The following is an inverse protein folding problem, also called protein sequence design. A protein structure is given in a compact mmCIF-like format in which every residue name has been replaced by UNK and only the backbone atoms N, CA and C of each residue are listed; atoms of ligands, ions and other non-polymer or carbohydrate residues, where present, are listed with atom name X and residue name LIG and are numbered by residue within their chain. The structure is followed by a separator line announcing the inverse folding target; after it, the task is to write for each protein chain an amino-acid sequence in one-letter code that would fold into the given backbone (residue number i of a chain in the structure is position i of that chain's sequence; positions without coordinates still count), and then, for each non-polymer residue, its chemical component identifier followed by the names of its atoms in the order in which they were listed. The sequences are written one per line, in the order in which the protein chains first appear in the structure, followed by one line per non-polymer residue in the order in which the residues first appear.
data_IF_200413364978
#
_entry.id   IF_200413364978
#
_cell.length_a   1.000
_cell.length_b   1.000
_cell.length_c   1.000
_cell.angle_alpha   90.00
_cell.angle_beta   90.00
_cell.angle_gamma   90.00
#
_symmetry.space_group_name_H-M   'P 1'
#
loop_
_entity.id
_entity.type
_entity.pdbx_description
1 polymer ?
#
# COMPACT_ATOMS: atom_id res chain seq x y z
N UNK A 1 25.26 -25.59 -34.78
CA UNK A 1 24.72 -25.83 -33.45
C UNK A 1 23.63 -26.19 -33.16
N UNK A 2 24.12 -27.91 -33.23
CA UNK A 2 22.59 -28.80 -33.14
C UNK A 2 21.72 -29.05 -31.72
N UNK A 3 21.16 -27.78 -31.82
CA UNK A 3 20.00 -27.79 -30.60
C UNK A 3 18.77 -28.43 -30.73
N UNK A 4 18.54 -29.26 -30.40
CA UNK A 4 17.49 -29.51 -31.06
C UNK A 4 15.80 -29.70 -30.00
N UNK A 5 15.51 -29.16 -29.02
CA UNK A 5 15.25 -28.39 -28.03
C UNK A 5 13.34 -27.93 -28.55
N UNK A 6 12.87 -28.34 -28.04
CA UNK A 6 10.92 -28.27 -28.55
C UNK A 6 10.85 -26.62 -28.31
N UNK A 7 11.28 -26.15 -27.10
CA UNK A 7 11.03 -25.01 -26.78
C UNK A 7 11.70 -24.41 -27.85
N UNK A 8 12.99 -24.73 -27.91
CA UNK A 8 13.85 -23.31 -28.62
C UNK A 8 13.15 -23.57 -30.23
N UNK A 9 12.51 -24.44 -30.87
CA UNK A 9 11.82 -24.58 -32.06
C UNK A 9 10.71 -23.47 -32.04
N UNK A 10 10.13 -24.01 -31.15
CA UNK A 10 8.61 -23.11 -30.67
C UNK A 10 9.08 -21.33 -31.23
N UNK A 11 10.07 -20.87 -29.93
CA UNK A 11 10.48 -19.87 -30.36
C UNK A 11 11.07 -19.08 -31.74
N UNK A 12 11.78 -20.28 -32.45
CA UNK A 12 12.63 -20.06 -34.05
C UNK A 12 11.33 -19.64 -35.30
N UNK A 13 10.09 -20.54 -34.70
CA UNK A 13 8.87 -20.26 -35.23
C UNK A 13 8.57 -19.17 -35.66
N UNK A 14 8.10 -18.82 -33.73
CA UNK A 14 7.56 -17.47 -33.48
C UNK A 14 8.41 -16.55 -34.13
N UNK A 15 9.41 -16.39 -33.87
CA UNK A 15 10.48 -15.56 -34.58
C UNK A 15 10.17 -15.27 -36.30
N UNK A 16 9.99 -16.23 -36.88
CA UNK A 16 9.66 -16.66 -38.36
C UNK A 16 8.59 -15.62 -39.08
N UNK A 17 7.42 -16.11 -38.27
CA UNK A 17 5.88 -15.80 -38.44
C UNK A 17 6.34 -14.37 -38.02
N UNK A 18 6.79 -13.37 -37.21
CA UNK A 18 7.06 -12.39 -36.70
C UNK A 18 7.83 -11.75 -37.96
N UNK A 19 8.63 -11.79 -38.04
CA UNK A 19 9.47 -11.25 -39.23
C UNK A 19 8.67 -11.36 -40.87
N UNK A 20 8.31 -12.35 -41.02
CA UNK A 20 7.20 -12.34 -42.49
C UNK A 20 6.11 -11.30 -41.75
N UNK A 21 5.46 -10.67 -40.81
CA UNK A 21 4.41 -9.95 -40.48
C UNK A 21 5.40 -8.36 -40.72
N UNK A 22 6.32 -8.55 -40.36
CA UNK A 22 7.52 -7.38 -40.07
C UNK A 22 7.86 -6.51 -41.90
N UNK A 23 8.19 -7.62 -42.64
CA UNK A 23 8.82 -7.13 -44.23
C UNK A 23 7.47 -7.78 -45.05
N UNK A 24 6.46 -7.74 -44.55
CA UNK A 24 4.79 -7.35 -45.23
C UNK A 24 4.14 -6.44 -45.07
N UNK A 25 4.79 -5.72 -43.70
CA UNK A 25 4.04 -4.13 -43.73
C UNK A 25 4.53 -3.21 -44.39
N UNK A 26 3.67 -2.33 -44.81
CA UNK A 26 4.03 -1.20 -45.99
C UNK A 26 4.71 -0.43 -45.47
N UNK A 27 4.83 -0.13 -43.81
CA UNK A 27 5.58 0.90 -43.19
C UNK A 27 7.46 0.35 -43.13
N UNK A 28 7.41 -0.99 -43.80
CA UNK A 28 8.81 -1.65 -43.33
C UNK A 28 9.56 -0.82 -44.89
N UNK A 29 8.84 -1.00 -45.94
CA UNK A 29 9.82 0.23 -47.52
C UNK A 29 9.85 1.84 -47.33
N UNK A 30 8.92 2.17 -46.22
CA UNK A 30 9.15 3.75 -46.72
C UNK A 30 10.01 4.45 -45.57
N UNK A 31 10.64 5.51 -46.27
CA UNK A 31 11.79 6.23 -45.26
C UNK A 31 11.49 6.93 -44.41
N UNK A 32 10.14 7.57 -44.23
CA UNK A 32 9.33 7.98 -43.01
C UNK A 32 9.09 7.33 -41.77
N UNK A 33 9.51 6.18 -41.75
CA UNK A 33 9.42 4.97 -40.51
C UNK A 33 9.52 5.35 -39.44
N UNK A 34 11.50 6.21 -39.81
CA UNK A 34 11.77 6.56 -38.38
C UNK A 34 10.95 7.59 -37.57
N UNK A 35 10.73 8.72 -38.57
CA UNK A 35 9.87 9.93 -37.54
C UNK A 35 8.76 9.53 -37.27
N UNK A 36 7.88 8.96 -38.23
CA UNK A 36 6.41 8.68 -37.86
C UNK A 36 6.67 7.56 -36.06
N UNK A 37 7.94 6.59 -36.67
CA UNK A 37 8.20 5.80 -34.68
C UNK A 37 8.28 6.68 -33.74
N UNK A 38 9.36 7.56 -34.03
CA UNK A 38 10.15 8.92 -32.80
C UNK A 38 8.42 9.50 -32.09
N UNK A 39 7.46 9.59 -33.49
CA UNK A 39 6.02 10.49 -32.71
C UNK A 39 5.40 9.70 -31.90
N UNK A 40 4.94 8.12 -32.95
CA UNK A 40 4.38 7.40 -31.87
C UNK A 40 5.05 6.81 -30.28
N UNK A 41 6.41 6.90 -30.54
CA UNK A 41 7.00 6.36 -29.13
C UNK A 41 6.40 7.71 -27.68
N UNK A 42 6.67 8.71 -28.66
CA UNK A 42 6.60 10.29 -27.80
C UNK A 42 5.09 10.26 -27.59
N UNK A 43 4.18 10.11 -28.02
CA UNK A 43 2.63 9.72 -28.09
C UNK A 43 2.49 8.32 -26.58
N UNK A 44 3.48 7.16 -26.99
CA UNK A 44 2.81 6.07 -25.61
C UNK A 44 3.32 6.93 -24.39
N UNK A 45 4.52 7.21 -24.60
CA UNK A 45 5.18 8.22 -23.08
C UNK A 45 4.41 8.75 -22.54
N UNK A 46 3.52 9.91 -22.87
CA UNK A 46 2.76 10.55 -22.27
C UNK A 46 1.37 10.05 -22.07
N UNK A 47 1.07 8.76 -23.15
CA UNK A 47 -0.29 7.79 -22.29
C UNK A 47 0.04 7.62 -21.09
N UNK A 48 1.45 7.25 -21.02
CA UNK A 48 1.53 6.29 -19.85
C UNK A 48 1.96 7.23 -18.38
N UNK A 49 2.87 8.36 -18.85
CA UNK A 49 2.44 9.52 -18.01
C UNK A 49 1.08 9.41 -17.74
N UNK A 50 0.04 9.68 -18.25
CA UNK A 50 -1.41 10.39 -17.82
C UNK A 50 -2.06 9.34 -17.13
N UNK A 51 -1.80 7.63 -17.12
CA UNK A 51 -2.08 6.56 -16.50
C UNK A 51 -1.83 6.87 -15.26
N UNK A 52 -0.14 7.01 -14.83
CA UNK A 52 0.08 7.31 -13.89
C UNK A 52 0.12 8.61 -12.93
N UNK A 53 -0.41 9.54 -13.17
CA UNK A 53 -1.16 10.73 -13.24
C UNK A 53 -2.60 10.42 -12.74
N UNK A 54 -3.42 10.21 -13.50
CA UNK A 54 -4.71 9.15 -12.97
C UNK A 54 -5.14 8.38 -11.66
N UNK A 55 -3.79 7.61 -11.93
CA UNK A 55 -4.14 6.59 -10.68
C UNK A 55 -3.33 7.53 -9.38
N UNK A 56 -2.37 8.20 -9.19
CA UNK A 56 -1.77 8.82 -8.00
C UNK A 56 -2.79 9.53 -7.73
N UNK A 57 -3.99 10.55 -8.93
CA UNK A 57 -5.15 11.40 -8.42
C UNK A 57 -6.08 10.45 -8.06
N UNK A 58 -6.72 9.38 -8.53
CA UNK A 58 -7.30 8.85 -7.77
C UNK A 58 -7.00 8.39 -6.05
N UNK A 59 -5.90 8.20 -6.41
CA UNK A 59 -5.39 7.67 -4.92
C UNK A 59 -5.13 8.81 -3.90
N UNK A 60 -4.85 9.98 -4.27
CA UNK A 60 -4.91 11.15 -3.08
C UNK A 60 -6.59 11.71 -3.01
N UNK A 61 -7.53 11.50 -3.95
CA UNK A 61 -8.87 11.48 -4.00
C UNK A 61 -9.79 10.54 -3.13
N UNK A 62 -8.73 9.47 -3.03
CA UNK A 62 -9.70 8.38 -1.86
C UNK A 62 -9.34 8.96 -0.63
N UNK A 63 -10.89 9.20 0.42
CA UNK A 63 -10.78 8.95 1.51
C UNK A 63 -9.55 8.50 2.43
N UNK A 64 -8.38 9.60 2.14
CA UNK A 64 -7.17 8.27 2.57
C UNK A 64 -6.68 7.53 3.32
N UNK A 65 -7.73 7.79 4.60
CA UNK A 65 -8.01 6.58 5.95
C UNK A 65 -9.21 5.74 5.94
N UNK A 66 -10.49 5.75 5.34
CA UNK A 66 -11.32 5.08 5.42
C UNK A 66 -11.40 3.32 6.17
N UNK A 67 -10.61 2.78 5.32
CA UNK A 67 -10.20 1.61 5.65
C UNK A 67 -9.15 2.03 7.20
N UNK A 68 -8.35 2.67 7.28
CA UNK A 68 -7.34 2.52 8.47
C UNK A 68 -8.30 2.88 9.94
N UNK A 69 -9.25 3.70 9.51
CA UNK A 69 -10.34 4.17 11.06
C UNK A 69 -11.22 3.15 10.96
N UNK A 70 -11.46 2.22 10.35
CA UNK A 70 -12.36 1.04 10.34
C UNK A 70 -12.08 0.14 10.75
N UNK A 71 -10.73 -0.08 10.84
CA UNK A 71 -9.61 -1.05 11.28
C UNK A 71 -9.48 -0.52 12.69
N UNK A 72 -9.05 0.66 12.76
CA UNK A 72 -9.27 0.93 14.31
C UNK A 72 -10.19 1.05 15.46
N UNK A 73 -11.00 1.22 14.21
CA UNK A 73 -12.76 1.16 15.10
C UNK A 73 -12.79 -0.14 15.87
N UNK A 74 -12.56 -1.04 14.90
CA UNK A 74 -12.75 -2.63 15.39
C UNK A 74 -12.13 -3.08 16.46
N UNK A 75 -10.90 -2.55 16.24
CA UNK A 75 -9.87 -2.94 17.54
C UNK A 75 -10.42 -2.28 18.91
N UNK A 76 -11.17 -0.86 18.98
CA UNK A 76 -11.09 0.01 19.97
C UNK A 76 -13.37 -0.74 20.40
N UNK A 77 -13.46 -1.40 19.43
CA UNK A 77 -14.69 -2.09 20.01
C UNK A 77 -14.40 -3.30 20.83
N UNK A 78 -13.61 -4.30 20.40
CA UNK A 78 -13.11 -5.39 20.98
C UNK A 78 -12.33 -5.06 22.11
N UNK A 79 -11.93 -3.93 22.67
CA UNK A 79 -11.19 -3.70 23.33
C UNK A 79 -11.77 -3.25 24.42
N UNK A 80 -13.66 -2.32 24.27
CA UNK A 80 -14.29 -2.04 25.16
C UNK A 80 -13.97 -0.63 25.68
N UNK A 81 -13.58 0.02 24.28
CA UNK A 81 -13.04 1.75 24.26
C UNK A 81 -14.27 2.28 24.10
N UNK A 82 -15.21 1.47 22.56
CA UNK A 82 -16.64 2.17 22.42
C UNK A 82 -17.21 1.05 22.01
N UNK A 83 -18.63 1.26 21.77
CA UNK A 83 -19.68 0.29 21.78
C UNK A 83 -20.12 0.54 20.26
N UNK A 84 -20.29 -0.70 20.03
CA UNK A 84 -21.13 -1.01 18.63
C UNK A 84 -21.48 0.16 17.74
N UNK A 85 -22.43 0.94 18.92
CA UNK A 85 -23.13 2.18 18.10
C UNK A 85 -21.87 3.69 17.79
N UNK A 86 -20.82 3.33 18.55
CA UNK A 86 -19.67 4.28 18.07
C UNK A 86 -19.63 4.75 19.26
N UNK A 87 -19.96 4.60 20.33
CA UNK A 87 -20.40 5.78 21.45
C UNK A 87 -19.07 5.43 22.63
N UNK A 88 -18.41 6.61 22.38
CA UNK A 88 -16.99 6.46 23.80
C UNK A 88 -17.48 5.94 25.28
N UNK A 89 -16.80 5.16 25.72
CA UNK A 89 -16.83 4.28 27.18
C UNK A 89 -15.93 4.57 28.11
N UNK A 90 -16.29 4.45 29.55
CA UNK A 90 -15.16 4.81 30.24
C UNK A 90 -13.87 4.84 30.16
N UNK A 91 -13.95 3.48 29.46
CA UNK A 91 -12.15 3.48 29.51
C UNK A 91 -11.43 4.23 28.03
N UNK A 92 -12.21 4.22 27.12
CA UNK A 92 -12.23 5.42 26.05
C UNK A 92 -11.70 6.98 26.69
N UNK A 93 -12.64 7.31 27.45
CA UNK A 93 -12.52 8.65 28.26
C UNK A 93 -11.00 8.67 28.85
N UNK A 94 -11.22 7.77 29.95
CA UNK A 94 -9.35 7.54 30.37
C UNK A 94 -7.84 7.83 29.65
N UNK A 95 -8.95 7.03 28.38
CA UNK A 95 -7.33 7.36 27.60
C UNK A 95 -7.57 8.42 26.71
N UNK A 96 -8.18 9.07 26.63
CA UNK A 96 -8.52 10.54 26.01
C UNK A 96 -7.54 11.29 26.88
N UNK A 97 -7.35 11.32 28.30
CA UNK A 97 -6.77 12.22 29.08
C UNK A 97 -5.42 12.11 29.58
N UNK A 98 -4.80 10.51 28.27
CA UNK A 98 -3.60 10.46 28.29
C UNK A 98 -2.99 10.97 26.88
N UNK A 99 -1.71 11.95 27.03
CA UNK A 99 -0.79 12.54 25.35
C UNK A 99 0.00 11.59 25.00
N UNK A 100 0.30 10.24 25.66
CA UNK A 100 1.56 9.51 25.30
C UNK A 100 1.23 8.77 24.15
N UNK A 101 2.20 8.08 23.77
CA UNK A 101 1.74 7.38 21.97
C UNK A 101 1.48 6.11 22.32
N UNK A 102 1.25 5.46 23.80
CA UNK A 102 0.93 4.10 24.05
C UNK A 102 -0.19 4.31 24.93
N UNK A 103 -1.64 5.22 24.69
CA UNK A 103 -2.54 5.36 25.67
C UNK A 103 -3.33 4.41 25.83
N UNK A 104 -3.85 3.75 25.07
CA UNK A 104 -3.86 2.21 24.73
C UNK A 104 -3.80 0.99 26.18
N UNK A 105 -2.14 1.31 26.01
CA UNK A 105 -1.18 -0.17 26.71
C UNK A 105 -1.58 0.31 27.82
N UNK A 106 -1.52 2.03 28.31
CA UNK A 106 -1.14 2.37 29.83
C UNK A 106 -2.83 2.33 30.36
N UNK A 107 -4.03 2.36 29.57
CA UNK A 107 -5.04 2.31 30.24
C UNK A 107 -5.49 0.69 30.58
N UNK A 108 -5.15 -0.10 29.65
CA UNK A 108 -5.24 -1.68 29.85
C UNK A 108 -4.48 -2.19 30.96
N UNK A 109 -3.32 -1.18 31.50
CA UNK A 109 -2.43 -1.53 32.94
C UNK A 109 -3.26 -1.37 33.85
N UNK A 110 -3.39 0.60 33.81
CA UNK A 110 -4.70 0.83 34.94
C UNK A 110 -5.92 -0.62 34.97
N UNK A 111 -6.74 -0.62 34.02
CA UNK A 111 -7.95 -1.44 34.53
C UNK A 111 -7.71 -2.79 34.68
N UNK A 112 -6.35 -3.34 34.14
CA UNK A 112 -6.23 -4.61 34.85
C UNK A 112 -5.36 -4.50 35.97
N UNK A 113 -4.87 -3.52 36.73
CA UNK A 113 -4.56 -3.75 38.12
C UNK A 113 -3.18 -4.16 38.29
N UNK A 114 -2.54 -3.40 36.83
CA UNK A 114 -1.03 -3.88 37.11
C UNK A 114 -0.34 -3.18 38.02
N UNK A 115 -1.19 -2.19 38.17
CA UNK A 115 0.17 -0.33 39.19
C UNK A 115 -0.10 -1.26 40.45
N UNK A 116 -1.23 -1.80 41.00
CA UNK A 116 -1.61 -2.63 42.39
C UNK A 116 -0.64 -3.14 43.08
N UNK A 117 -0.16 -3.80 42.54
CA UNK A 117 0.84 -4.62 43.00
C UNK A 117 2.95 -4.55 42.66
N UNK A 118 3.01 -2.68 42.54
CA UNK A 118 4.16 -2.30 42.51
C UNK A 118 4.45 -0.90 43.33
N UNK A 119 5.65 -1.01 44.12
CA UNK A 119 5.45 0.16 44.87
C UNK A 119 6.25 1.06 43.92
N UNK A 120 6.07 2.25 44.14
CA UNK A 120 6.24 3.73 44.01
C UNK A 120 7.87 3.45 42.82
N UNK A 121 8.99 3.19 43.25
CA UNK A 121 10.05 3.01 42.39
C UNK A 121 10.05 2.26 41.02
N UNK A 122 8.93 0.96 41.57
CA UNK A 122 8.90 0.13 40.12
C UNK A 122 7.68 0.44 39.22
N UNK A 123 7.09 1.29 40.03
CA UNK A 123 6.01 2.08 38.78
C UNK A 123 6.46 3.48 38.14
N UNK A 124 7.24 4.17 38.81
CA UNK A 124 8.03 4.83 38.04
C UNK A 124 9.45 4.49 37.19
N UNK A 125 9.73 3.16 37.14
CA UNK A 125 10.87 2.86 36.29
C UNK A 125 9.98 2.05 35.06
N UNK A 126 8.52 1.66 34.92
CA UNK A 126 8.16 1.41 34.18
C UNK A 126 7.50 2.20 33.31
N UNK A 127 6.65 3.25 34.12
CA UNK A 127 6.65 4.63 33.52
C UNK A 127 7.29 5.36 32.35
N UNK A 128 8.77 5.12 32.91
CA UNK A 128 9.57 6.21 32.48
C UNK A 128 9.98 5.51 30.50
N UNK A 129 10.12 4.04 30.81
CA UNK A 129 9.89 3.12 29.61
C UNK A 129 8.74 3.90 28.73
N UNK A 130 7.94 4.21 28.65
CA UNK A 130 6.80 4.77 27.89
C UNK A 130 6.70 6.48 27.71
N UNK A 131 7.95 7.02 28.25
CA UNK A 131 7.87 8.87 27.73
C UNK A 131 9.03 8.73 26.64
N UNK A 132 9.81 8.16 26.77
CA UNK A 132 11.01 8.12 25.52
C UNK A 132 10.92 7.46 24.49
#
# INVERSE_FOLDING_TARGET
MHIKDADFKNIVDSIHKLEERLFGHPLHRSSNTSSGYTLYKGKLTVLEQLKIVETKLKEARSLLQMDKLKFRKRVLRRVEYCIAAEVIEFKGRVTCELSPANELLITEMIFNGVFNDFTTPQTVALLSWLVC
#
